data_IF_581064631346
#
_entry.id   IF_581064631346
#
_cell.length_a   1.000
_cell.length_b   1.000
_cell.length_c   1.000
_cell.angle_alpha   90.00
_cell.angle_beta   90.00
_cell.angle_gamma   90.00
#
_symmetry.space_group_name_H-M   'P 1'
#
loop_
_entity.id
_entity.type
_entity.pdbx_description
1 polymer ?
#
# COMPACT_ATOMS: atom_id res chain seq x y z
N UNK A 1 0.54 6.89 -22.38
CA UNK A 1 -0.31 7.78 -21.85
C UNK A 1 0.34 8.16 -20.42
N UNK A 2 0.78 9.12 -20.32
CA UNK A 2 1.54 9.62 -19.04
C UNK A 2 0.06 10.04 -18.03
N UNK A 3 -0.99 9.62 -17.31
CA UNK A 3 -1.79 9.96 -17.05
C UNK A 3 -1.59 11.02 -16.15
N UNK A 4 -2.42 11.86 -16.56
CA UNK A 4 -2.29 13.18 -15.61
C UNK A 4 -2.74 12.87 -13.96
N UNK A 5 -2.07 13.50 -13.18
CA UNK A 5 -2.56 13.54 -11.96
C UNK A 5 -3.21 14.51 -11.84
N UNK A 6 -4.11 14.23 -11.27
CA UNK A 6 -5.38 15.13 -10.78
C UNK A 6 -5.46 14.75 -9.15
N UNK A 7 -5.54 16.24 -8.85
CA UNK A 7 -6.01 16.10 -7.09
C UNK A 7 -7.34 15.98 -7.03
N UNK A 8 -7.66 14.73 -6.52
CA UNK A 8 -8.52 14.16 -5.76
C UNK A 8 -8.72 14.50 -4.55
N UNK A 9 -9.93 14.67 -3.91
CA UNK A 9 -10.48 15.13 -2.49
C UNK A 9 -10.66 13.73 -2.32
N UNK A 10 -10.09 12.83 -1.92
CA UNK A 10 -10.34 11.22 -1.10
C UNK A 10 -11.97 11.16 -0.61
N UNK A 11 -12.04 12.46 0.29
CA UNK A 11 -13.36 12.30 0.94
C UNK A 11 -14.53 12.43 0.45
N UNK A 12 -14.03 13.26 -0.80
CA UNK A 12 -15.52 13.15 -1.47
C UNK A 12 -16.04 11.87 -2.64
N UNK A 13 -14.68 11.07 -2.50
CA UNK A 13 -15.18 10.00 -3.72
C UNK A 13 -14.82 8.71 -2.80
N UNK A 14 -15.49 9.31 -1.23
CA UNK A 14 -15.22 8.37 -0.26
C UNK A 14 -13.87 7.20 -0.16
N UNK A 15 -12.38 7.83 0.08
CA UNK A 15 -11.68 7.04 0.34
C UNK A 15 -10.65 7.42 1.32
N UNK A 16 -11.66 7.96 2.51
CA UNK A 16 -10.75 8.83 3.69
C UNK A 16 -9.84 7.95 4.37
N UNK A 17 -10.22 6.42 4.59
CA UNK A 17 -8.99 6.16 5.02
C UNK A 17 -7.99 5.20 4.76
N UNK A 18 -6.91 5.29 5.46
CA UNK A 18 -5.61 5.03 4.89
C UNK A 18 -5.01 4.24 5.59
N UNK A 19 -4.50 3.57 5.02
CA UNK A 19 -3.45 2.13 5.62
C UNK A 19 -2.24 1.73 5.53
N UNK A 20 -1.24 1.75 6.36
CA UNK A 20 -0.09 1.27 5.85
C UNK A 20 -0.03 -0.31 6.35
N UNK A 21 0.16 -1.05 5.47
CA UNK A 21 0.10 -2.50 5.60
C UNK A 21 1.82 -2.76 5.63
N UNK A 22 2.89 -3.37 6.23
CA UNK A 22 3.71 -4.18 6.74
C UNK A 22 4.00 -5.27 6.48
N UNK A 23 4.69 -5.62 5.25
CA UNK A 23 4.84 -7.45 5.43
C UNK A 23 5.90 -7.75 5.31
N UNK A 24 6.38 -9.34 5.94
CA UNK A 24 7.35 -9.27 6.75
C UNK A 24 7.48 -10.96 5.96
N UNK A 25 7.80 -11.65 5.05
CA UNK A 25 8.22 -13.22 4.43
C UNK A 25 9.21 -13.67 4.61
N UNK A 26 9.03 -15.41 4.62
CA UNK A 26 10.06 -16.22 5.09
C UNK A 26 10.40 -16.48 3.55
N UNK A 27 9.70 -16.25 2.69
CA UNK A 27 10.44 -16.61 0.73
C UNK A 27 11.02 -15.76 0.54
N UNK A 28 12.14 -16.30 -0.12
CA UNK A 28 13.24 -15.24 -0.35
C UNK A 28 13.84 -15.70 -1.70
N UNK A 29 12.26 -15.95 -2.42
CA UNK A 29 12.95 -16.75 -4.00
C UNK A 29 12.46 -15.81 -4.97
N UNK A 30 12.92 -15.89 -6.27
CA UNK A 30 12.55 -14.97 -6.96
C UNK A 30 11.16 -15.18 -7.96
N UNK A 31 10.67 -16.25 -7.72
CA UNK A 31 9.49 -17.06 -8.21
C UNK A 31 8.46 -16.39 -7.25
N UNK A 32 8.51 -16.04 -6.11
CA UNK A 32 7.46 -16.48 -4.99
C UNK A 32 7.62 -14.91 -5.01
N UNK A 33 8.72 -13.84 -5.31
CA UNK A 33 8.63 -12.59 -4.76
C UNK A 33 8.05 -11.70 -6.67
N UNK A 34 7.90 -12.26 -7.63
CA UNK A 34 7.27 -11.98 -8.78
C UNK A 34 6.11 -12.26 -8.66
N UNK A 35 5.62 -13.13 -8.01
CA UNK A 35 4.37 -13.84 -7.98
C UNK A 35 3.39 -12.94 -6.75
N UNK A 36 4.21 -12.18 -5.97
CA UNK A 36 3.36 -11.59 -4.95
C UNK A 36 3.43 -9.83 -5.44
N UNK A 37 4.38 -9.37 -6.42
CA UNK A 37 4.36 -8.43 -6.58
C UNK A 37 2.98 -7.98 -7.74
N UNK A 38 3.13 -8.85 -8.71
CA UNK A 38 2.00 -8.98 -9.37
C UNK A 38 0.51 -9.41 -9.77
N UNK A 39 0.49 -10.04 -8.07
CA UNK A 39 -0.91 -9.98 -7.56
C UNK A 39 -1.38 -8.53 -6.20
N UNK A 40 0.06 -8.02 -6.12
CA UNK A 40 -0.31 -6.73 -5.54
C UNK A 40 -0.63 -5.79 -6.49
N UNK A 41 0.39 -5.70 -7.09
CA UNK A 41 -0.42 -4.58 -8.46
C UNK A 41 -1.83 -4.35 -8.87
N UNK A 42 -2.08 -5.75 -9.11
CA UNK A 42 -3.58 -5.89 -9.28
C UNK A 42 -4.56 -5.03 -8.56
N UNK A 43 -4.14 -4.99 -7.02
CA UNK A 43 -4.92 -4.66 -6.10
C UNK A 43 -5.83 -3.06 -6.30
N UNK A 44 -6.67 -2.81 -6.88
CA UNK A 44 -7.17 -1.50 -7.05
C UNK A 44 -6.59 -0.07 -5.51
N UNK A 45 -6.72 -0.70 -4.32
CA UNK A 45 -6.64 -0.14 -3.27
C UNK A 45 -5.39 0.07 -2.96
N UNK A 46 -4.41 -0.61 -3.53
CA UNK A 46 -3.11 -0.36 -3.54
C UNK A 46 -2.75 0.56 -3.98
N UNK A 47 -2.35 1.74 -3.62
CA UNK A 47 -2.07 2.72 -4.43
C UNK A 47 -0.38 3.28 -4.35
N UNK A 48 0.37 2.69 -3.34
CA UNK A 48 1.91 2.71 -3.22
C UNK A 48 2.40 1.47 -2.81
N UNK A 49 3.36 0.92 -3.16
CA UNK A 49 3.76 -0.24 -2.79
C UNK A 49 5.41 -0.42 -3.29
N UNK A 50 6.22 -0.69 -1.90
CA UNK A 50 7.69 -0.47 -2.08
C UNK A 50 8.09 -1.53 -1.20
N UNK A 51 9.32 -1.90 -2.20
CA UNK A 51 10.00 -3.06 -1.25
C UNK A 51 11.11 -2.24 -0.33
N UNK A 52 11.24 -2.84 1.30
CA UNK A 52 11.92 -2.38 1.86
C UNK A 52 13.09 -3.03 2.10
N UNK A 53 14.45 -2.37 2.79
CA UNK A 53 15.68 -3.10 3.67
C UNK A 53 15.06 -2.51 4.84
N UNK A 54 15.25 -3.49 5.62
CA UNK A 54 15.34 -3.12 7.09
C UNK A 54 14.40 -4.54 7.92
N UNK A 55 13.28 -4.43 8.86
CA UNK A 55 12.72 -5.30 9.32
C UNK A 55 11.52 -5.96 8.69
N UNK A 56 11.11 -4.97 7.91
CA UNK A 56 9.97 -5.25 7.31
C UNK A 56 10.42 -5.52 5.51
N UNK A 57 9.73 -6.57 4.76
CA UNK A 57 10.34 -6.45 3.49
C UNK A 57 9.48 -5.64 2.43
N UNK A 58 8.23 -5.35 2.97
CA UNK A 58 7.58 -4.82 1.88
C UNK A 58 6.69 -3.91 2.39
N UNK A 59 6.40 -2.79 1.81
CA UNK A 59 5.03 -1.72 2.46
C UNK A 59 4.21 -1.41 1.18
N UNK A 60 3.15 -1.10 1.62
CA UNK A 60 2.10 -1.19 0.89
C UNK A 60 1.16 0.33 1.43
N UNK A 61 0.97 1.07 0.59
CA UNK A 61 -0.49 2.32 1.33
C UNK A 61 -1.50 1.54 0.45
N UNK A 62 -2.83 1.93 1.15
CA UNK A 62 -3.80 1.74 1.19
C UNK A 62 -4.94 2.43 1.54
N UNK A 63 -5.82 2.68 0.43
CA UNK A 63 -6.60 3.85 0.55
C UNK A 63 -8.02 2.36 0.33
N UNK A 64 -9.12 2.88 1.36
CA UNK A 64 -9.99 2.68 1.65
C UNK A 64 -11.16 3.22 2.09
N UNK A 65 -12.17 2.90 2.12
CA UNK A 65 -13.79 3.40 2.62
C UNK A 65 -13.93 3.94 4.01
N UNK A 66 -13.29 2.93 4.94
CA UNK A 66 -13.53 3.06 6.38
C UNK A 66 -12.84 1.52 6.57
N UNK A 67 -12.45 1.62 7.60
CA UNK A 67 -11.97 0.21 8.75
C UNK A 67 -12.40 -0.97 7.94
N UNK A 68 -13.85 -1.19 7.99
CA UNK A 68 -14.60 -2.23 8.03
C UNK A 68 -14.23 -2.91 6.59
N UNK A 69 -13.88 -1.84 5.46
CA UNK A 69 -13.47 -2.39 4.21
C UNK A 69 -11.73 -2.87 4.05
N UNK A 70 -11.48 -2.81 5.17
CA UNK A 70 -10.27 -2.99 5.18
C UNK A 70 -9.93 -4.95 5.40
N UNK A 71 -10.74 -4.72 6.58
CA UNK A 71 -11.12 -6.44 6.41
C UNK A 71 -10.75 -7.56 5.00
N UNK A 72 -12.36 -6.42 3.91
CA UNK A 72 -12.08 -7.48 2.88
C UNK A 72 -11.25 -7.49 1.55
N UNK A 73 -10.28 -6.02 1.66
CA UNK A 73 -8.39 -5.46 1.19
C UNK A 73 -7.84 -7.04 2.17
N UNK A 74 -7.80 -7.15 3.26
CA UNK A 74 -7.27 -7.93 3.88
C UNK A 74 -7.40 -9.52 3.26
N UNK A 75 -8.02 -10.22 3.21
CA UNK A 75 -9.04 -11.55 2.66
C UNK A 75 -8.55 -11.51 1.35
N UNK A 76 -8.52 -10.62 0.85
CA UNK A 76 -8.00 -10.54 -0.61
C UNK A 76 -6.66 -10.53 -0.55
N UNK A 77 -6.09 -10.11 -0.05
CA UNK A 77 -4.12 -10.13 0.38
C UNK A 77 -4.02 -11.38 0.68
N UNK A 78 -4.57 -11.96 1.64
CA UNK A 78 -3.74 -12.98 2.37
C UNK A 78 -3.99 -14.41 1.56
N UNK A 79 -5.46 -14.32 0.20
CA UNK A 79 -5.82 -15.30 -0.43
C UNK A 79 -5.11 -15.59 -1.63
N UNK A 80 -4.50 -14.84 -1.67
CA UNK A 80 -3.14 -14.82 -2.99
C UNK A 80 -2.20 -15.62 -2.36
N UNK A 81 -1.50 -14.81 -1.41
CA UNK A 81 -0.22 -15.68 -1.23
C UNK A 81 -0.02 -15.77 0.13
N UNK A 82 0.66 -16.41 0.31
CA UNK A 82 0.64 -16.85 1.89
C UNK A 82 2.17 -16.07 2.33
N UNK A 83 1.85 -15.80 3.38
CA UNK A 83 2.24 -14.66 4.25
C UNK A 83 2.85 -15.07 5.80
N UNK A 84 3.97 -14.22 5.24
CA UNK A 84 4.18 -14.72 7.16
C UNK A 84 3.82 -13.91 8.33
N UNK A 85 3.46 -12.87 7.84
CA UNK A 85 3.65 -11.72 8.83
C UNK A 85 3.20 -10.40 8.54
N UNK A 86 2.02 -9.87 9.03
CA UNK A 86 1.52 -8.90 8.34
C UNK A 86 1.24 -7.52 9.45
N UNK A 87 1.42 -6.69 9.10
CA UNK A 87 1.47 -5.56 10.60
C UNK A 87 0.55 -4.39 9.89
N UNK A 88 -0.75 -4.17 10.33
CA UNK A 88 -1.04 -3.11 9.41
C UNK A 88 -1.49 -1.68 10.55
N UNK A 89 -1.15 -0.47 10.10
CA UNK A 89 -1.65 0.87 10.91
C UNK A 89 -2.27 1.12 10.35
N UNK A 90 -3.59 2.25 10.95
CA UNK A 90 -4.13 3.53 9.91
C UNK A 90 -3.63 4.29 10.39
N UNK A 91 -3.59 5.46 9.22
CA UNK A 91 -3.18 6.90 9.60
C UNK A 91 -4.58 7.41 10.56
N UNK A 92 -4.37 7.96 11.58
CA UNK A 92 -5.29 8.82 12.41
C UNK A 92 -5.19 10.42 11.76
N UNK A 93 -4.30 10.23 11.15
CA UNK A 93 -3.98 12.34 10.74
C UNK A 93 -3.18 12.41 9.77
N UNK A 94 -3.07 13.08 8.86
CA UNK A 94 -2.41 13.56 7.49
C UNK A 94 -1.97 14.76 8.21
N UNK A 95 -0.67 14.87 8.72
CA UNK A 95 -0.31 15.83 9.13
C UNK A 95 0.27 17.13 7.98
N UNK A 96 1.08 16.14 6.61
CA UNK A 96 1.70 17.09 5.92
C UNK A 96 1.48 15.98 4.80
N UNK A 97 1.33 16.73 3.52
CA UNK A 97 1.44 15.81 1.91
C UNK A 97 1.65 16.78 1.20
N UNK A 98 2.35 16.59 0.38
CA UNK A 98 3.04 17.75 -0.47
C UNK A 98 3.71 17.04 -1.94
N UNK A 99 3.76 17.25 -3.31
CA UNK A 99 4.10 16.67 -4.02
C UNK A 99 5.32 17.56 -4.49
N UNK A 100 5.48 19.03 -3.89
CA UNK A 100 6.75 19.97 -3.83
C UNK A 100 7.99 18.82 -3.37
N UNK A 101 8.72 18.96 -4.87
CA UNK A 101 10.37 17.88 -4.13
C UNK A 101 11.25 19.07 -3.40
N UNK A 102 12.19 18.15 -2.68
CA UNK A 102 13.34 19.08 -1.43
C UNK A 102 14.21 19.67 -2.74
N UNK A 103 14.60 20.52 -3.71
CA UNK A 103 14.92 20.74 -4.72
C UNK A 103 16.32 21.36 -4.14
N UNK A 104 16.52 21.29 -2.90
CA UNK A 104 17.89 21.93 -2.56
C UNK A 104 19.04 20.81 -2.54
N UNK A 105 18.50 19.29 -2.65
CA UNK A 105 19.23 18.77 -2.63
C UNK A 105 19.81 18.26 -4.34
N UNK A 106 19.62 19.03 -4.87
CA UNK A 106 19.84 19.03 -6.44
C UNK A 106 21.28 19.87 -7.22
#
# INVERSE_FOLDING_TARGET
>A
LKKKIAVIDRQKVNLSTVAFVQIKTSQHNMAWAKKFVEGVKEMDEVIEFYRLSGASDYLLKVLIPNIEKFDEFYKKLTNKIDLSDVTTSFAMEEIKQTSALPLNYI
#
